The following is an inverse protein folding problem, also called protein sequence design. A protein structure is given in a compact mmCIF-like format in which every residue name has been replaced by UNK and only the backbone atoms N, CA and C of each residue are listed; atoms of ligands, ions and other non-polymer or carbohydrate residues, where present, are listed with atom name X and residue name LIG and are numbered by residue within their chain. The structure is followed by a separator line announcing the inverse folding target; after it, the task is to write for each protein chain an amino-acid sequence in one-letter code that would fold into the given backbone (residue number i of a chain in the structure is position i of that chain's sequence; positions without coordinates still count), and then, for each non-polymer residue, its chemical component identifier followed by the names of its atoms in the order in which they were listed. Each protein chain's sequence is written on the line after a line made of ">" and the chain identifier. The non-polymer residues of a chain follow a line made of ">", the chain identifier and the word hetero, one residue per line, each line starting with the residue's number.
data_IF_260735898743
#
_entry.id   IF_260735898743
#
_cell.length_a   1.000
_cell.length_b   1.000
_cell.length_c   1.000
_cell.angle_alpha   90.00
_cell.angle_beta   90.00
_cell.angle_gamma   90.00
#
_symmetry.space_group_name_H-M   'P 1'
#
loop_
_entity.id
_entity.type
_entity.pdbx_description
1 polymer ?
#
# COMPACT_ATOMS: atom_id res chain seq x y z
N UNK A 1 0.65 -36.45 31.57
CA UNK A 1 1.22 -35.27 30.98
C UNK A 1 1.29 -35.23 29.50
N UNK A 2 0.57 -35.09 28.67
CA UNK A 2 0.72 -34.48 26.97
C UNK A 2 1.81 -34.40 27.03
N UNK A 3 2.59 -34.79 25.68
CA UNK A 3 3.55 -34.32 25.07
C UNK A 3 3.63 -32.88 24.33
N UNK A 4 4.22 -31.70 24.50
CA UNK A 4 4.37 -30.31 24.20
C UNK A 4 4.82 -30.76 22.67
N UNK A 5 3.31 -30.00 22.54
CA UNK A 5 2.88 -29.57 21.18
C UNK A 5 3.94 -29.52 20.01
N UNK A 6 4.71 -30.11 19.11
CA UNK A 6 5.05 -30.45 18.25
C UNK A 6 4.18 -29.02 17.21
N UNK A 7 4.47 -28.08 16.88
CA UNK A 7 4.01 -26.83 15.88
C UNK A 7 4.72 -27.04 14.67
N UNK A 8 3.94 -27.77 13.83
CA UNK A 8 4.13 -28.07 12.40
C UNK A 8 4.82 -27.13 12.14
N UNK A 9 5.72 -27.01 11.44
CA UNK A 9 6.91 -25.99 10.60
C UNK A 9 5.58 -25.34 9.84
N UNK A 10 5.68 -23.67 10.35
CA UNK A 10 4.65 -22.69 9.84
C UNK A 10 4.81 -23.03 7.92
N UNK A 11 3.70 -23.48 7.39
CA UNK A 11 4.07 -23.61 5.73
C UNK A 11 4.90 -22.41 5.42
N UNK A 12 4.03 -21.18 5.52
CA UNK A 12 4.49 -19.74 5.38
C UNK A 12 5.99 -19.09 5.64
N UNK A 13 6.85 -19.96 6.12
CA UNK A 13 7.99 -19.59 6.32
C UNK A 13 9.11 -19.43 5.17
N UNK A 14 8.94 -20.06 4.36
CA UNK A 14 9.72 -19.38 3.27
C UNK A 14 9.12 -18.12 2.77
N UNK A 15 8.03 -17.83 2.20
CA UNK A 15 6.92 -16.71 1.96
C UNK A 15 7.79 -15.19 2.62
N UNK A 16 7.56 -15.35 4.18
CA UNK A 16 7.37 -14.48 5.49
C UNK A 16 9.03 -13.81 5.16
N UNK A 17 9.98 -15.42 4.97
CA UNK A 17 11.57 -14.83 4.96
C UNK A 17 11.98 -14.03 3.42
N UNK A 18 11.42 -14.26 2.48
CA UNK A 18 11.38 -13.56 1.28
C UNK A 18 10.64 -12.29 1.61
N UNK A 19 9.10 -12.07 1.86
CA UNK A 19 9.26 -10.76 1.86
C UNK A 19 10.11 -9.71 2.75
N UNK A 20 10.32 -10.74 4.17
CA UNK A 20 11.10 -9.71 4.78
C UNK A 20 12.63 -9.16 4.25
N UNK A 21 13.09 -10.51 3.34
CA UNK A 21 14.56 -10.11 2.64
C UNK A 21 14.16 -9.29 1.51
N UNK A 22 12.92 -9.43 0.23
CA UNK A 22 13.39 -8.88 -0.46
C UNK A 22 12.51 -7.12 -0.67
N UNK A 23 11.23 -7.01 0.54
CA UNK A 23 10.66 -5.56 0.57
C UNK A 23 10.76 -5.10 1.78
N UNK A 24 10.57 -5.47 3.28
CA UNK A 24 10.59 -5.42 3.92
C UNK A 24 12.24 -4.74 5.25
N UNK A 25 13.03 -5.61 4.75
CA UNK A 25 14.90 -5.14 5.32
C UNK A 25 14.89 -3.99 4.22
N UNK A 26 15.00 -3.68 2.71
CA UNK A 26 15.64 -3.09 1.98
C UNK A 26 14.68 -1.47 2.12
N UNK A 27 13.43 -1.71 2.10
CA UNK A 27 12.59 -0.30 2.10
C UNK A 27 11.42 -0.04 3.18
N UNK A 28 12.18 -1.06 4.51
CA UNK A 28 11.44 -0.29 6.08
C UNK A 28 11.22 1.10 6.21
N UNK A 29 12.12 1.88 6.05
CA UNK A 29 12.25 3.07 6.60
C UNK A 29 11.04 3.82 5.61
N UNK A 30 11.41 3.42 4.10
CA UNK A 30 10.04 4.07 3.56
C UNK A 30 9.24 3.78 3.33
N UNK A 31 8.56 2.60 4.17
CA UNK A 31 7.37 1.89 4.26
C UNK A 31 6.84 2.61 5.69
N UNK A 32 7.71 2.97 6.55
CA UNK A 32 7.91 3.70 8.11
C UNK A 32 7.21 5.20 7.91
N UNK A 33 8.14 5.75 7.08
CA UNK A 33 7.75 7.23 7.01
C UNK A 33 6.37 7.27 5.61
N UNK A 34 6.59 6.16 4.91
CA UNK A 34 5.16 6.20 4.04
C UNK A 34 3.96 6.58 4.88
N UNK A 35 3.88 5.46 6.25
CA UNK A 35 3.26 5.71 7.58
C UNK A 35 3.10 7.25 8.20
N UNK A 36 4.24 6.84 8.66
CA UNK A 36 4.29 8.39 9.44
C UNK A 36 4.29 9.70 9.57
N UNK A 37 4.47 9.96 7.80
CA UNK A 37 4.58 11.52 6.96
C UNK A 37 2.98 12.00 7.16
N UNK A 38 1.84 11.25 7.49
CA UNK A 38 0.56 11.45 7.39
C UNK A 38 0.20 12.53 6.04
N UNK A 39 1.18 12.68 4.99
CA UNK A 39 1.10 13.40 3.96
C UNK A 39 -0.27 12.85 3.39
N UNK A 40 -1.78 12.67 4.21
CA UNK A 40 -3.08 12.95 3.87
C UNK A 40 -3.09 11.70 3.42
N UNK A 41 -2.99 10.26 3.04
CA UNK A 41 -2.09 9.39 2.25
C UNK A 41 -4.07 8.98 1.91
N UNK A 42 -4.47 8.69 0.49
CA UNK A 42 -6.24 8.43 -0.23
C UNK A 42 -6.63 8.94 0.51
N UNK A 43 -6.61 9.65 1.41
CA UNK A 43 -7.96 10.09 2.42
C UNK A 43 -8.46 9.26 3.04
N UNK A 44 -8.00 9.14 3.71
CA UNK A 44 -8.06 7.40 5.16
C UNK A 44 -8.82 8.39 6.30
N UNK A 45 -9.54 8.00 6.65
CA UNK A 45 -9.68 8.61 8.14
C UNK A 45 -10.08 7.00 9.47
N UNK A 46 -9.84 5.64 8.94
CA UNK A 46 -10.24 4.26 9.37
C UNK A 46 -8.76 4.05 9.77
N UNK A 47 -8.79 2.87 11.11
CA UNK A 47 -7.92 2.10 11.72
C UNK A 47 -7.19 1.22 10.94
N UNK A 48 -6.84 0.91 9.89
CA UNK A 48 -6.51 0.15 9.45
C UNK A 48 -5.95 0.86 7.42
N UNK A 49 -4.88 1.54 7.50
CA UNK A 49 -4.19 2.07 6.31
C UNK A 49 -4.12 0.90 5.07
N UNK A 50 -3.97 0.03 5.81
CA UNK A 50 -3.55 -1.15 4.53
C UNK A 50 -5.12 -1.82 4.20
N UNK A 51 -6.10 -1.61 4.62
CA UNK A 51 -7.46 -2.38 4.31
C UNK A 51 -7.99 -1.37 3.33
N UNK A 52 -7.76 -0.17 4.30
CA UNK A 52 -8.68 0.81 3.04
C UNK A 52 -7.89 1.23 1.59
N UNK A 53 -6.18 0.79 1.35
CA UNK A 53 -5.44 0.60 0.49
C UNK A 53 -5.75 -0.57 -0.58
N UNK A 54 -6.23 -1.72 0.45
CA UNK A 54 -6.57 -3.00 -0.01
C UNK A 54 -8.16 -2.48 -1.30
N UNK A 55 -9.10 -1.90 -0.38
CA UNK A 55 -10.52 -1.19 -1.06
C UNK A 55 -10.61 -0.21 -2.29
N UNK A 56 -9.40 0.62 -2.16
CA UNK A 56 -9.07 1.54 -3.14
C UNK A 56 -9.04 0.75 -4.43
N UNK A 57 -7.21 -0.01 -4.06
CA UNK A 57 -6.81 -0.72 -5.10
C UNK A 57 -8.32 -1.63 -5.91
N UNK A 58 -9.22 -2.15 -5.16
CA UNK A 58 -9.87 -2.96 -5.64
C UNK A 58 -11.49 -1.95 -6.27
N UNK A 59 -11.83 -1.12 -6.10
CA UNK A 59 -12.05 -0.35 -7.03
C UNK A 59 -11.88 0.07 -8.15
N UNK A 60 -10.72 -0.01 -8.35
CA UNK A 60 -9.72 0.56 -10.05
C UNK A 60 -9.95 -0.89 -10.75
N UNK A 61 -9.51 -2.16 -9.81
CA UNK A 61 -9.72 -3.58 -10.72
C UNK A 61 -11.31 -4.30 -10.09
N UNK A 62 -12.21 -3.57 -11.68
CA UNK A 62 -13.08 -4.04 -11.68
C UNK A 62 -13.72 -5.53 -11.88
N UNK A 63 -13.59 -6.02 -10.22
CA UNK A 63 -14.10 -6.85 -10.45
C UNK A 63 -13.22 -8.33 -10.12
N UNK A 64 -13.49 -9.57 -9.63
CA UNK A 64 -12.53 -10.32 -9.45
C UNK A 64 -12.54 -11.79 -10.52
N UNK A 65 -13.13 -11.34 -11.24
CA UNK A 65 -13.22 -12.05 -12.88
C UNK A 65 -12.83 -11.53 -14.35
N UNK A 66 -12.09 -10.22 -13.74
CA UNK A 66 -11.41 -9.42 -15.08
C UNK A 66 -10.09 -10.35 -15.70
N UNK A 67 -9.25 -10.00 -16.74
CA UNK A 67 -8.27 -10.72 -16.86
C UNK A 67 -7.34 -9.97 -16.89
N UNK A 68 -6.10 -10.50 -17.13
CA UNK A 68 -4.99 -9.65 -16.05
C UNK A 68 -4.65 -8.49 -16.69
N UNK A 69 -5.12 -8.27 -18.04
CA UNK A 69 -4.63 -7.15 -18.86
C UNK A 69 -5.73 -5.89 -18.42
N UNK A 70 -7.02 -6.27 -18.03
CA UNK A 70 -8.07 -5.18 -17.04
C UNK A 70 -7.78 -5.12 -15.64
N UNK A 71 -7.03 -6.01 -15.12
CA UNK A 71 -6.32 -5.97 -13.92
C UNK A 71 -4.97 -4.92 -13.62
N UNK A 72 -4.17 -4.74 -14.85
CA UNK A 72 -3.01 -4.08 -15.33
C UNK A 72 -3.40 -2.37 -15.69
N UNK A 73 -4.50 -2.73 -16.45
CA UNK A 73 -5.04 -1.45 -16.78
C UNK A 73 -5.90 -0.85 -15.79
N UNK A 74 -6.49 -1.72 -14.84
CA UNK A 74 -7.12 -0.43 -13.40
C UNK A 74 -5.92 -0.34 -12.38
N UNK A 75 -4.50 -1.09 -12.37
CA UNK A 75 -3.33 -0.09 -11.55
C UNK A 75 -3.03 0.71 -12.23
N UNK A 76 -3.15 0.93 -13.58
CA UNK A 76 -2.08 1.94 -14.14
C UNK A 76 -3.06 3.24 -14.07
N UNK A 77 -4.74 2.85 -14.26
CA UNK A 77 -5.00 4.05 -13.77
C UNK A 77 -5.42 4.54 -12.12
N UNK A 78 -5.49 3.74 -11.81
CA UNK A 78 -5.15 4.01 -9.74
C UNK A 78 -3.57 4.83 -9.83
N UNK A 79 -2.78 4.39 -10.34
CA UNK A 79 -1.81 5.27 -10.30
C UNK A 79 -1.18 6.58 -10.95
N UNK A 80 -2.13 6.91 -12.15
CA UNK A 80 -2.08 8.10 -12.42
C UNK A 80 -3.03 9.10 -11.80
N UNK A 81 -3.79 8.53 -11.31
CA UNK A 81 -4.80 9.19 -10.40
C UNK A 81 -4.22 9.66 -8.90
N UNK A 82 -3.69 8.79 -8.57
CA UNK A 82 -2.19 9.74 -7.60
C UNK A 82 -1.55 10.06 -8.39
N UNK A 83 -0.89 10.31 -8.54
CA UNK A 83 0.24 11.22 -9.29
C UNK A 83 -0.12 12.39 -9.17
N UNK A 84 -1.75 12.53 -10.00
CA UNK A 84 -2.33 13.68 -10.33
C UNK A 84 -3.11 14.41 -8.62
N UNK A 85 -3.30 13.80 -7.60
CA UNK A 85 -3.20 14.40 -6.85
C UNK A 85 -2.26 14.79 -5.97
N UNK A 86 -1.16 14.42 -6.13
CA UNK A 86 -0.12 14.44 -5.40
C UNK A 86 0.24 15.75 -5.91
N UNK A 87 0.58 15.54 -7.41
CA UNK A 87 0.97 17.42 -8.31
C UNK A 87 -0.22 18.03 -7.88
N UNK A 88 -1.22 17.91 -7.47
CA UNK A 88 -2.07 18.95 -7.10
C UNK A 88 -1.82 19.77 -5.38
N UNK A 89 -1.49 18.68 -4.49
CA UNK A 89 -1.01 19.12 -3.60
C UNK A 89 0.12 19.68 -3.75
N UNK A 90 1.29 19.13 -4.24
CA UNK A 90 2.42 20.36 -4.45
C UNK A 90 2.06 21.72 -5.00
N UNK A 91 1.43 21.40 -5.86
CA UNK A 91 0.91 22.91 -6.55
C UNK A 91 0.27 23.88 -5.72
N UNK A 92 -0.81 23.48 -4.90
CA UNK A 92 -1.13 24.05 -4.19
C UNK A 92 -0.47 24.93 -2.57
N UNK A 93 0.39 23.90 -1.99
CA UNK A 93 1.83 24.24 -1.42
C UNK A 93 2.28 25.35 -1.42
N UNK A 94 3.26 24.63 -2.79
CA UNK A 94 4.22 25.75 -3.61
C UNK A 94 3.41 27.12 -3.89
N UNK A 95 2.01 27.29 -4.07
CA UNK A 95 1.10 28.52 -4.34
C UNK A 95 1.03 29.43 -3.47
N UNK A 96 0.86 28.70 -1.81
CA UNK A 96 0.99 29.40 -0.57
C UNK A 96 2.30 30.34 0.10
N UNK A 97 3.07 29.35 -0.22
CA UNK A 97 4.84 29.70 -0.03
C UNK A 97 5.29 31.06 -0.60
N UNK A 98 4.54 31.10 -1.95
CA UNK A 98 4.94 32.59 -2.72
C UNK A 98 4.43 33.85 -1.96
N UNK A 99 3.54 33.99 -1.47
CA UNK A 99 2.92 34.41 -0.91
C UNK A 99 3.23 35.57 0.94
N UNK A 100 4.10 34.81 1.58
CA UNK A 100 4.88 35.19 2.91
C UNK A 100 6.22 35.59 2.01
#
# INVERSE_FOLDING_TARGET
>A
MPPASDKQPNPYASCFKYCLKTWIQPWAEHFATTFIDQHRHFGLTTTSSAESMHANIKRHISGSTGDLRSATDGLVLFWKAQGARILAEETFVSGLTVWY
#
